data_IF_432917481843
#
_entry.id   IF_432917481843
#
_cell.length_a   1.000
_cell.length_b   1.000
_cell.length_c   1.000
_cell.angle_alpha   90.00
_cell.angle_beta   90.00
_cell.angle_gamma   90.00
#
_symmetry.space_group_name_H-M   'P 1'
#
loop_
_entity.id
_entity.type
_entity.pdbx_description
1 polymer ?
#
# COMPACT_ATOMS: atom_id res chain seq x y z
N UNK A 1 -14.81 5.79 27.05
CA UNK A 1 -13.62 5.59 26.72
C UNK A 1 -13.87 4.01 26.43
N UNK A 2 -14.36 2.78 27.29
CA UNK A 2 -14.43 1.62 27.40
C UNK A 2 -15.42 0.88 26.05
N UNK A 3 -16.66 1.70 26.00
CA UNK A 3 -17.21 0.93 24.97
C UNK A 3 -17.04 1.32 23.52
N UNK A 4 -15.92 2.25 23.53
CA UNK A 4 -15.43 2.73 22.45
C UNK A 4 -14.31 1.78 21.83
N UNK A 5 -13.98 0.92 22.99
CA UNK A 5 -12.24 0.45 23.05
C UNK A 5 -12.83 -1.35 22.25
N UNK A 6 -14.01 -1.26 22.96
CA UNK A 6 -14.79 -2.76 22.82
C UNK A 6 -15.14 -2.87 20.89
N UNK A 7 -15.77 -1.64 20.92
CA UNK A 7 -16.37 -1.38 19.88
C UNK A 7 -15.55 -1.82 18.48
N UNK A 8 -13.88 -1.37 18.77
CA UNK A 8 -13.30 -0.95 18.08
C UNK A 8 -12.16 -2.67 17.50
N UNK A 9 -12.10 -2.96 18.55
CA UNK A 9 -11.86 -4.54 18.71
C UNK A 9 -12.60 -5.57 18.23
N UNK A 10 -13.69 -5.28 18.09
CA UNK A 10 -14.60 -6.33 17.50
C UNK A 10 -14.89 -6.16 15.80
N UNK A 11 -14.54 -4.87 15.40
CA UNK A 11 -14.83 -4.41 14.27
C UNK A 11 -13.19 -4.85 13.83
N UNK A 12 -12.29 -4.44 14.77
CA UNK A 12 -10.81 -5.63 13.76
C UNK A 12 -10.89 -6.70 13.61
N UNK A 13 -11.19 -7.76 14.63
CA UNK A 13 -10.81 -8.95 14.74
C UNK A 13 -12.09 -9.48 13.49
N UNK A 14 -13.47 -8.89 13.13
CA UNK A 14 -14.50 -8.99 12.06
C UNK A 14 -13.51 -9.28 10.51
N UNK A 15 -13.14 -8.00 10.79
CA UNK A 15 -12.07 -7.36 9.20
C UNK A 15 -10.73 -8.69 9.37
N UNK A 16 -9.87 -8.79 10.11
CA UNK A 16 -8.82 -9.89 9.97
C UNK A 16 -9.70 -11.65 9.94
N UNK A 17 -10.94 -11.61 10.20
CA UNK A 17 -11.82 -12.88 9.53
C UNK A 17 -11.93 -12.88 8.19
N UNK A 18 -12.12 -12.21 7.83
CA UNK A 18 -12.69 -12.02 5.92
C UNK A 18 -11.03 -12.50 5.29
N UNK A 19 -9.75 -11.58 5.42
CA UNK A 19 -8.68 -12.08 4.86
C UNK A 19 -8.54 -13.68 5.14
N UNK A 20 -8.48 -14.46 6.61
CA UNK A 20 -8.23 -15.24 6.99
C UNK A 20 -8.93 -16.32 6.30
N UNK A 21 -10.37 -16.66 5.94
CA UNK A 21 -11.32 -16.69 5.39
C UNK A 21 -10.61 -17.09 3.75
N UNK A 22 -10.34 -16.44 3.27
CA UNK A 22 -9.93 -15.96 1.88
C UNK A 22 -8.54 -17.12 1.53
N UNK A 23 -7.76 -16.50 2.45
CA UNK A 23 -6.90 -17.36 2.58
C UNK A 23 -6.90 -19.12 2.60
N UNK A 24 -7.93 -19.28 3.56
CA UNK A 24 -8.33 -20.75 4.29
C UNK A 24 -9.11 -21.89 2.71
N UNK A 25 -9.78 -20.78 2.30
CA UNK A 25 -10.17 -20.95 1.13
C UNK A 25 -9.42 -21.54 -0.16
N UNK A 26 -7.98 -21.03 -0.09
CA UNK A 26 -7.26 -21.18 -0.88
C UNK A 26 -6.38 -22.42 -0.35
N UNK A 27 -6.67 -23.10 0.90
CA UNK A 27 -5.24 -23.87 1.82
C UNK A 27 -4.67 -23.40 2.05
N UNK A 28 -4.45 -22.31 2.75
CA UNK A 28 -3.54 -21.65 2.65
C UNK A 28 -3.59 -21.48 4.45
N UNK A 29 -2.39 -21.41 5.21
CA UNK A 29 -2.83 -21.17 6.48
C UNK A 29 -1.64 -20.27 7.08
N UNK A 30 -2.05 -18.91 7.35
CA UNK A 30 -0.43 -18.36 7.70
C UNK A 30 0.01 -18.76 8.85
N UNK A 31 1.29 -18.65 9.35
CA UNK A 31 2.17 -18.18 10.13
C UNK A 31 1.91 -17.58 10.86
N UNK A 32 2.52 -17.44 12.49
CA UNK A 32 3.10 -16.40 13.20
C UNK A 32 3.03 -14.92 12.66
N UNK A 33 4.17 -15.18 11.88
CA UNK A 33 4.50 -13.88 11.30
C UNK A 33 3.55 -13.11 10.20
N UNK A 34 3.13 -13.95 9.51
CA UNK A 34 1.84 -13.58 8.20
C UNK A 34 0.77 -13.01 8.75
N UNK A 35 0.54 -13.67 10.29
CA UNK A 35 -0.82 -13.32 10.90
C UNK A 35 0.08 -11.67 11.74
N UNK A 36 0.52 -11.95 12.17
CA UNK A 36 0.89 -10.34 13.29
C UNK A 36 0.80 -9.39 11.73
N UNK A 37 1.89 -9.56 10.58
CA UNK A 37 1.33 -8.67 9.68
C UNK A 37 0.12 -7.99 9.32
N UNK A 38 -0.86 -9.32 9.14
CA UNK A 38 -2.10 -9.41 9.04
C UNK A 38 -3.25 -8.33 10.13
N UNK A 39 -2.15 -8.37 11.30
CA UNK A 39 -2.91 -7.48 12.28
C UNK A 39 -2.56 -6.53 11.97
N UNK A 40 -0.98 -6.07 11.57
CA UNK A 40 -0.52 -4.82 11.72
C UNK A 40 -1.17 -4.29 10.95
N UNK A 41 -1.51 -4.69 9.05
CA UNK A 41 -2.48 -4.13 8.00
C UNK A 41 -3.83 -3.41 8.64
N UNK A 42 -4.69 -4.31 9.35
CA UNK A 42 -5.98 -3.95 9.90
C UNK A 42 -5.81 -2.75 10.77
N UNK A 43 -5.07 -2.78 12.08
CA UNK A 43 -4.68 -1.53 12.72
C UNK A 43 -4.13 -0.56 12.01
N UNK A 44 -3.85 -0.59 10.67
CA UNK A 44 -3.00 0.83 10.04
C UNK A 44 -4.74 1.26 9.82
N UNK A 45 -5.37 0.22 8.87
CA UNK A 45 -6.88 0.63 7.80
C UNK A 45 -8.06 1.24 8.82
N UNK A 46 -7.46 0.67 9.98
CA UNK A 46 -8.74 1.13 11.12
C UNK A 46 -8.64 2.53 11.40
N UNK A 47 -7.45 3.15 11.95
CA UNK A 47 -7.03 4.24 11.65
C UNK A 47 -7.52 5.14 10.30
N UNK A 48 -7.43 4.71 9.37
CA UNK A 48 -8.08 4.94 8.13
C UNK A 48 -9.54 5.06 8.26
N UNK A 49 -10.22 4.11 8.06
CA UNK A 49 -11.84 3.78 8.30
C UNK A 49 -12.24 4.92 8.88
N UNK A 50 -12.04 5.37 10.06
CA UNK A 50 -12.36 6.28 11.03
C UNK A 50 -11.83 7.55 11.51
N UNK A 51 -11.44 8.25 10.69
CA UNK A 51 -11.23 9.35 10.64
C UNK A 51 -11.42 10.26 11.98
N UNK A 52 -10.83 10.97 12.94
CA UNK A 52 -11.48 11.27 13.87
C UNK A 52 -12.14 12.82 13.26
N UNK A 53 -13.24 13.32 13.58
CA UNK A 53 -14.19 14.00 13.11
C UNK A 53 -13.16 15.14 12.82
N UNK A 54 -12.13 16.12 13.77
CA UNK A 54 -11.16 16.96 13.59
C UNK A 54 -10.22 16.84 12.52
N UNK A 55 -9.82 15.16 11.63
CA UNK A 55 -8.67 15.45 10.59
C UNK A 55 -9.28 15.12 9.68
N UNK A 56 -9.61 16.35 8.79
CA UNK A 56 -10.04 16.60 7.62
C UNK A 56 -8.87 16.45 6.25
N UNK A 57 -7.77 16.04 6.34
CA UNK A 57 -7.20 15.64 5.95
C UNK A 57 -5.96 14.60 6.31
N UNK A 58 -6.25 13.49 6.83
CA UNK A 58 -5.55 12.05 6.91
C UNK A 58 -4.97 11.29 5.70
N UNK A 59 -3.70 11.88 5.06
CA UNK A 59 -2.83 11.29 4.62
C UNK A 59 -2.59 9.64 4.87
N UNK A 60 -3.47 8.76 4.27
CA UNK A 60 -3.01 7.47 4.87
C UNK A 60 -1.75 6.72 4.97
N UNK A 61 -0.89 7.47 4.50
CA UNK A 61 0.62 6.67 4.75
C UNK A 61 0.43 5.35 3.58
N UNK A 62 1.88 4.82 3.56
CA UNK A 62 2.08 3.79 3.16
C UNK A 62 2.25 2.50 4.26
N UNK A 63 2.42 1.02 3.41
CA UNK A 63 2.26 0.33 4.41
C UNK A 63 3.63 -0.47 3.69
N UNK A 64 4.95 -0.46 4.46
CA UNK A 64 5.86 -1.50 3.29
C UNK A 64 6.38 -2.68 4.27
N UNK A 65 6.15 -3.62 3.84
CA UNK A 65 6.35 -4.72 4.47
C UNK A 65 8.07 -5.44 3.37
N UNK A 66 8.60 -6.20 4.03
CA UNK A 66 9.91 -6.36 3.57
C UNK A 66 10.59 -7.82 4.09
N UNK A 67 11.61 -8.39 3.76
CA UNK A 67 12.07 -10.00 4.55
C UNK A 67 12.26 -10.59 3.10
N UNK A 68 13.18 -11.91 3.69
CA UNK A 68 13.72 -12.73 2.59
C UNK A 68 12.67 -13.20 1.04
N UNK A 69 12.84 -13.77 0.09
CA UNK A 69 11.79 -14.03 -0.87
C UNK A 69 11.09 -15.51 -0.45
N UNK A 70 10.51 -15.74 -0.58
CA UNK A 70 9.67 -17.64 0.13
C UNK A 70 8.62 -17.25 1.29
N UNK A 71 8.45 -16.12 1.85
CA UNK A 71 7.83 -15.48 3.08
C UNK A 71 6.59 -15.38 2.87
N UNK A 72 5.95 -15.84 1.18
CA UNK A 72 4.37 -15.25 1.06
C UNK A 72 3.94 -13.48 1.30
N UNK A 73 5.24 -12.78 1.30
CA UNK A 73 4.59 -11.14 1.24
C UNK A 73 3.49 -11.17 0.14
N UNK A 74 3.81 -11.46 -1.11
CA UNK A 74 2.76 -11.11 -2.42
C UNK A 74 1.80 -11.77 -1.94
N UNK A 75 1.43 -13.55 -1.30
CA UNK A 75 0.33 -13.32 -1.33
C UNK A 75 -0.67 -12.82 -0.20
N UNK A 76 -0.09 -12.48 0.76
CA UNK A 76 -0.64 -11.70 1.90
C UNK A 76 -1.55 -10.63 1.46
N UNK A 77 -0.53 -9.57 0.79
CA UNK A 77 -1.16 -8.17 -0.08
C UNK A 77 -1.88 -8.46 -1.11
N UNK A 78 -2.13 -9.82 -2.25
CA UNK A 78 -3.00 -10.18 -2.41
C UNK A 78 -4.54 -10.82 -2.28
N UNK A 79 -4.14 -11.34 -0.81
CA UNK A 79 -5.50 -11.78 0.28
C UNK A 79 -6.07 -10.82 0.55
N UNK A 80 -4.96 -9.31 1.27
CA UNK A 80 -6.01 -7.84 1.40
C UNK A 80 -6.44 -7.71 0.19
N UNK A 81 -5.58 -7.41 -0.33
CA UNK A 81 -6.36 -6.58 -1.80
C UNK A 81 -7.92 -7.12 -2.19
N UNK A 82 -7.75 -8.44 -2.43
CA UNK A 82 -9.26 -8.99 -3.06
C UNK A 82 -10.34 -8.67 -2.10
N UNK A 83 -9.88 -8.86 -0.49
CA UNK A 83 -10.54 -9.05 0.76
C UNK A 83 -11.71 -7.57 0.87
N UNK A 84 -10.68 -6.47 0.32
CA UNK A 84 -11.04 -5.06 1.62
C UNK A 84 -11.06 -3.69 0.03
N UNK A 85 -10.67 -4.27 -1.08
CA UNK A 85 -10.66 -2.82 -2.05
C UNK A 85 -11.44 -3.33 -3.90
N UNK A 86 -12.17 -2.51 -3.92
CA UNK A 86 -12.93 -2.80 -5.38
C UNK A 86 -11.44 -2.63 -6.75
N UNK A 87 -11.32 -1.21 -6.16
CA UNK A 87 -10.53 -0.55 -6.93
C UNK A 87 -9.23 -0.25 -6.75
N UNK A 88 -8.32 -1.93 -7.09
CA UNK A 88 -6.74 -2.07 -6.50
C UNK A 88 -6.22 -2.02 -8.07
N UNK A 89 -5.04 -1.29 -7.99
CA UNK A 89 -3.58 -1.50 -8.85
C UNK A 89 -2.88 -2.12 -8.29
N UNK A 90 -2.80 -3.62 -9.19
CA UNK A 90 -1.61 -4.64 -8.62
C UNK A 90 -0.43 -4.61 -9.49
N UNK A 91 0.72 -4.08 -9.38
CA UNK A 91 1.99 -4.01 -9.89
C UNK A 91 3.34 -4.78 -9.55
N UNK A 92 3.82 -5.21 -10.68
CA UNK A 92 5.27 -4.83 -10.48
C UNK A 92 5.81 -3.74 -10.31
N UNK A 93 7.64 -3.29 -9.23
CA UNK A 93 7.65 -2.33 -9.33
C UNK A 93 8.05 -1.33 -10.86
N UNK A 94 8.94 -2.34 -11.59
CA UNK A 94 9.27 -1.84 -12.88
C UNK A 94 7.94 -1.69 -13.81
N UNK A 95 6.67 -2.15 -13.60
CA UNK A 95 5.38 -1.98 -14.67
C UNK A 95 5.16 -0.44 -14.02
N UNK A 96 5.52 -0.27 -12.65
CA UNK A 96 4.38 0.85 -11.99
C UNK A 96 5.56 2.09 -12.60
N UNK A 97 7.07 1.79 -12.39
CA UNK A 97 7.97 2.70 -12.98
C UNK A 97 7.66 3.15 -14.46
N UNK A 98 7.36 2.16 -15.09
CA UNK A 98 6.53 2.16 -16.84
C UNK A 98 5.19 3.19 -16.36
N UNK A 99 4.48 2.84 -16.25
CA UNK A 99 3.25 3.42 -16.27
C UNK A 99 3.63 5.36 -15.75
N UNK A 100 4.30 5.45 -14.67
CA UNK A 100 4.53 6.82 -14.34
C UNK A 100 5.59 7.48 -15.36
N UNK A 101 6.64 7.15 -16.29
CA UNK A 101 7.38 7.54 -17.22
C UNK A 101 6.66 7.74 -18.22
N UNK A 102 5.50 6.89 -19.06
CA UNK A 102 4.85 6.88 -20.05
C UNK A 102 3.93 8.09 -19.60
N UNK A 103 3.22 8.34 -18.70
CA UNK A 103 2.51 9.25 -18.15
C UNK A 103 3.22 10.50 -18.06
N UNK A 104 4.44 10.86 -17.29
CA UNK A 104 4.92 11.89 -17.62
C UNK A 104 5.65 12.31 -18.57
N UNK A 105 5.75 11.57 -19.98
CA UNK A 105 6.02 12.34 -21.15
C UNK A 105 4.67 12.59 -21.95
N UNK A 106 3.51 12.26 -21.40
CA UNK A 106 1.88 13.14 -22.18
C UNK A 106 2.07 14.39 -20.93
N UNK A 107 2.56 14.70 -20.04
CA UNK A 107 2.36 15.65 -19.40
C UNK A 107 3.53 16.64 -19.34
N UNK A 108 4.59 16.52 -19.87
CA UNK A 108 5.73 16.90 -19.75
C UNK A 108 6.02 18.38 -19.65
N UNK A 109 4.82 18.82 -20.70
CA UNK A 109 4.90 20.50 -20.58
C UNK A 109 4.41 21.26 -19.95
N UNK A 110 3.47 20.72 -18.77
CA UNK A 110 3.07 21.03 -17.30
C UNK A 110 4.05 21.29 -16.35
N UNK A 111 3.41 22.41 -15.81
CA UNK A 111 4.34 22.89 -14.25
C UNK A 111 4.60 21.81 -13.24
N UNK A 112 4.10 21.04 -13.18
CA UNK A 112 3.38 20.11 -12.19
C UNK A 112 3.31 18.62 -12.81
N UNK A 113 4.16 17.89 -13.26
CA UNK A 113 3.80 17.01 -14.45
C UNK A 113 4.02 15.48 -12.95
N UNK A 114 4.55 15.52 -11.97
CA UNK A 114 4.23 14.29 -11.00
C UNK A 114 3.04 14.51 -10.53
N UNK A 115 2.49 15.73 -9.99
CA UNK A 115 1.13 15.65 -9.13
C UNK A 115 0.11 15.48 -10.21
N UNK A 116 0.17 15.68 -11.71
CA UNK A 116 -0.59 15.45 -12.78
C UNK A 116 -0.88 13.82 -12.62
N UNK A 117 0.62 13.02 -13.29
CA UNK A 117 0.02 11.69 -13.13
C UNK A 117 -0.19 11.07 -11.87
N UNK A 118 0.08 11.44 -10.49
CA UNK A 118 -0.71 11.02 -9.44
C UNK A 118 -2.22 11.30 -9.57
N UNK A 119 -2.30 12.17 -10.28
CA UNK A 119 -4.14 12.55 -10.07
C UNK A 119 -4.93 11.82 -11.16
N UNK A 120 -4.05 11.41 -12.62
CA UNK A 120 -4.43 10.47 -13.32
C UNK A 120 -4.42 8.90 -12.45
N UNK A 121 -3.57 8.41 -11.93
CA UNK A 121 -3.63 7.92 -11.03
C UNK A 121 -4.81 7.43 -9.96
N UNK A 122 -5.06 8.30 -9.59
CA UNK A 122 -5.75 8.49 -8.30
C UNK A 122 -7.10 8.11 -8.98
N UNK A 123 -7.73 8.80 -10.01
CA UNK A 123 -8.61 8.43 -10.53
C UNK A 123 -9.56 7.13 -11.08
N UNK A 124 -7.92 6.23 -10.93
CA UNK A 124 -8.61 5.01 -11.31
C UNK A 124 -8.59 4.20 -10.18
N UNK A 125 -7.67 3.98 -8.83
CA UNK A 125 -7.53 3.34 -7.88
C UNK A 125 -7.93 4.00 -6.72
N UNK A 126 -8.24 2.93 -5.74
CA UNK A 126 -8.12 3.58 -4.06
C UNK A 126 -7.07 2.84 -3.46
N UNK A 127 -6.49 1.57 -3.86
CA UNK A 127 -5.32 1.40 -3.15
C UNK A 127 -4.43 0.63 -4.58
N UNK A 128 -3.38 0.76 -4.05
CA UNK A 128 -2.18 0.28 -4.92
C UNK A 128 -1.23 -0.67 -4.37
N UNK A 129 -1.19 -1.96 -4.54
CA UNK A 129 -0.25 -2.90 -4.51
C UNK A 129 0.89 -3.25 -5.06
N UNK A 130 2.00 -2.57 -5.15
CA UNK A 130 3.57 -3.01 -5.34
C UNK A 130 4.37 -3.73 -4.96
N UNK A 131 4.33 -4.49 -5.80
CA UNK A 131 5.46 -5.51 -5.11
C UNK A 131 7.10 -5.69 -6.00
N UNK A 132 8.08 -6.35 -5.20
CA UNK A 132 9.10 -6.19 -5.64
C UNK A 132 9.88 -4.87 -5.83
N UNK A 133 9.26 -3.97 -4.51
CA UNK A 133 10.28 -2.37 -4.60
C UNK A 133 11.27 -2.48 -4.40
N UNK A 134 12.43 -1.81 -5.69
CA UNK A 134 13.85 -1.75 -5.30
C UNK A 134 13.84 -0.51 -6.23
N UNK A 135 14.96 0.49 -5.49
CA UNK A 135 15.50 1.42 -6.17
C UNK A 135 16.50 1.45 -6.64
N UNK A 136 17.29 1.44 -7.83
CA UNK A 136 18.33 1.21 -8.23
C UNK A 136 19.22 2.65 -8.47
N UNK A 137 18.14 3.74 -8.95
CA UNK A 137 18.70 5.02 -9.31
C UNK A 137 18.26 6.04 -9.04
N UNK A 138 18.58 6.96 -8.64
CA UNK A 138 17.97 8.39 -7.47
C UNK A 138 17.36 9.07 -8.44
N UNK A 139 17.43 9.12 -9.71
CA UNK A 139 16.02 9.69 -10.83
C UNK A 139 14.76 8.90 -10.34
N UNK A 140 14.90 7.89 -10.31
CA UNK A 140 13.67 6.82 -9.97
C UNK A 140 13.02 6.94 -8.74
N UNK A 141 14.01 6.97 -7.94
CA UNK A 141 13.94 7.20 -5.99
C UNK A 141 13.25 8.56 -5.85
N UNK A 142 13.53 9.79 -6.46
CA UNK A 142 12.90 11.02 -6.37
C UNK A 142 11.69 11.14 -7.43
N UNK A 143 11.36 10.61 -8.55
CA UNK A 143 10.28 10.57 -9.07
C UNK A 143 9.25 9.71 -8.47
N UNK A 144 9.54 8.48 -7.99
CA UNK A 144 8.68 7.55 -6.86
C UNK A 144 8.27 8.20 -5.58
N UNK A 145 9.04 8.50 -5.18
CA UNK A 145 8.83 9.15 -3.68
C UNK A 145 7.87 10.50 -3.97
N UNK A 146 7.94 11.47 -4.56
CA UNK A 146 6.87 12.87 -4.80
C UNK A 146 5.61 12.07 -5.80
N UNK A 147 5.77 11.14 -6.27
CA UNK A 147 4.33 10.57 -6.79
C UNK A 147 3.28 9.51 -5.63
N UNK A 148 4.47 8.61 -4.95
CA UNK A 148 3.55 8.01 -3.92
C UNK A 148 3.16 9.23 -2.72
N UNK A 149 3.82 10.55 -2.07
CA UNK A 149 3.34 11.12 -1.10
C UNK A 149 2.28 12.07 -2.35
N UNK A 150 2.48 12.88 -3.57
CA UNK A 150 1.28 13.17 -4.31
C UNK A 150 -0.34 12.27 -3.89
N UNK A 151 0.61 10.72 -4.46
CA UNK A 151 -1.22 9.59 -4.17
C UNK A 151 -2.05 9.60 -3.05
N UNK A 152 -1.01 9.84 -2.01
CA UNK A 152 -1.08 9.33 -0.51
C UNK A 152 -1.95 10.57 -0.07
N UNK A 153 -1.06 12.09 -0.87
CA UNK A 153 -2.05 13.11 -0.40
C UNK A 153 -3.68 13.32 -0.78
N UNK A 154 -3.73 12.35 -1.66
CA UNK A 154 -4.66 12.26 -2.66
C UNK A 154 -5.87 11.42 -1.85
N UNK A 155 -5.73 10.45 -0.86
CA UNK A 155 -6.80 9.26 0.12
C UNK A 155 -5.98 8.00 -0.52
N UNK A 156 -4.84 7.74 -1.51
CA UNK A 156 -4.65 6.48 -1.68
C UNK A 156 -3.79 5.76 -0.97
N UNK A 157 -4.16 4.66 -0.66
CA UNK A 157 -3.52 3.60 0.15
C UNK A 157 -2.75 3.17 -0.67
N UNK A 158 -1.19 2.55 -0.06
CA UNK A 158 -0.51 1.66 -0.96
C UNK A 158 -0.06 1.07 -0.22
N UNK A 159 0.25 -0.42 -0.60
CA UNK A 159 1.40 -1.30 0.19
C UNK A 159 2.29 -1.58 -0.75
N UNK A 160 3.13 -1.62 0.07
CA UNK A 160 4.88 -1.89 -0.82
C UNK A 160 5.66 -3.33 -0.97
N UNK A 161 5.64 -4.07 -1.32
CA UNK A 161 6.70 -5.49 -1.00
C UNK A 161 8.05 -5.49 -1.25
N UNK A 162 9.15 -5.41 -0.49
CA UNK A 162 10.58 -5.96 -1.14
C UNK A 162 11.34 -6.83 -0.45
N UNK A 163 12.24 -7.47 -0.46
CA UNK A 163 13.33 -8.27 -0.03
C UNK A 163 14.76 -7.58 0.66
N UNK A 164 14.15 -6.31 0.63
CA UNK A 164 15.32 -5.20 0.99
C UNK A 164 14.41 -4.36 2.20
N UNK A 165 15.66 -4.15 3.12
CA UNK A 165 15.14 -3.25 4.83
C UNK A 165 15.12 -2.01 4.04
N UNK A 166 14.14 -0.97 4.69
CA UNK A 166 13.91 -0.08 4.33
C UNK A 166 15.48 0.94 4.26
N UNK A 167 15.77 0.91 5.31
CA UNK A 167 17.36 1.31 5.54
C UNK A 167 18.49 1.32 4.05
N UNK A 168 17.93 0.02 3.49
CA UNK A 168 19.06 -0.24 2.51
C UNK A 168 18.18 -0.07 1.29
N UNK A 169 17.41 0.47 0.73
CA UNK A 169 16.63 0.77 -0.54
C UNK A 169 17.16 1.38 -1.38
N UNK A 170 18.60 2.57 -0.84
CA UNK A 170 19.32 3.41 -1.55
C UNK A 170 20.33 3.66 -0.68
N UNK A 171 21.21 2.42 -0.37
CA UNK A 171 22.61 2.88 0.32
C UNK A 171 23.88 3.49 -0.75
N UNK A 172 23.92 3.53 -1.80
CA UNK A 172 24.97 4.06 -2.64
C UNK A 172 24.64 5.54 -3.50
N UNK A 173 23.72 6.27 -2.80
CA UNK A 173 23.30 7.57 -3.34
C UNK A 173 23.10 8.63 -2.52
#
# INVERSE_FOLDING_TARGET
LLKNFIGTYSFIMKDIEIVLENLASQEIMPDKQQRLFLEAFIEFDSKYKHPSFFRKNSNPGSLYIWGPVGRGKTLLMQAIDTSYFKNSGQFHFLEFMQLIHNSLFEVSSNKEPLTLVAKKIAKNYDMLVIDEFQIEDIADAMIIGAVIESLTNRGIRIMLSSNSHPSTLYRDG
#
